data_IF_979005771054
#
_entry.id   IF_979005771054
#
_cell.length_a   1.000
_cell.length_b   1.000
_cell.length_c   1.000
_cell.angle_alpha   90.00
_cell.angle_beta   90.00
_cell.angle_gamma   90.00
#
_symmetry.space_group_name_H-M   'P 1'
#
loop_
_entity.id
_entity.type
_entity.pdbx_description
1 polymer ?
#
# COMPACT_ATOMS: atom_id res chain seq x y z
N UNK A 1 -33.11 -30.59 20.46
CA UNK A 1 -33.93 -29.35 19.33
C UNK A 1 -32.72 -28.63 18.78
N UNK A 2 -32.34 -29.24 17.11
CA UNK A 2 -31.04 -29.08 16.52
C UNK A 2 -31.00 -27.44 15.74
N UNK A 3 -30.37 -27.26 16.17
CA UNK A 3 -29.91 -25.48 15.29
C UNK A 3 -30.22 -26.06 13.63
N UNK A 4 -31.30 -25.49 13.17
CA UNK A 4 -31.44 -25.73 11.48
C UNK A 4 -30.70 -24.42 11.12
N UNK A 5 -29.86 -24.14 10.01
CA UNK A 5 -29.47 -22.73 8.90
C UNK A 5 -29.62 -23.39 7.62
N UNK A 6 -30.23 -22.24 6.94
CA UNK A 6 -30.35 -22.61 5.44
C UNK A 6 -29.04 -23.53 4.73
N UNK A 7 -29.79 -24.21 3.60
CA UNK A 7 -28.17 -24.43 3.43
C UNK A 7 -27.69 -23.81 2.48
N UNK A 8 -26.23 -23.75 2.78
CA UNK A 8 -24.84 -22.71 2.59
C UNK A 8 -24.83 -21.33 3.70
N UNK A 9 -25.40 -21.56 4.20
CA UNK A 9 -25.98 -20.81 6.29
C UNK A 9 -24.48 -21.81 7.14
N UNK A 10 -23.89 -20.55 7.77
CA UNK A 10 -23.00 -20.92 8.93
C UNK A 10 -23.27 -20.19 10.35
N UNK A 11 -23.12 -20.57 11.27
CA UNK A 11 -23.33 -19.61 12.37
C UNK A 11 -21.42 -20.03 12.79
N UNK A 12 -21.34 -18.17 13.17
CA UNK A 12 -20.04 -18.42 13.58
C UNK A 12 -20.73 -17.92 14.70
N UNK A 13 -19.71 -18.05 15.84
CA UNK A 13 -19.56 -17.79 17.30
C UNK A 13 -18.13 -17.20 18.02
N UNK A 14 -18.58 -16.45 18.56
CA UNK A 14 -17.24 -15.30 18.96
C UNK A 14 -17.43 -14.30 19.65
N UNK A 15 -16.89 -13.41 20.18
CA UNK A 15 -16.39 -11.46 19.66
C UNK A 15 -16.49 -11.22 18.78
N UNK A 16 -16.79 -10.34 18.29
CA UNK A 16 -16.86 -9.71 16.91
C UNK A 16 -16.25 -8.29 17.33
N UNK A 17 -14.93 -8.02 16.41
CA UNK A 17 -14.08 -6.69 16.65
C UNK A 17 -14.37 -5.95 15.67
N UNK A 18 -14.78 -5.08 15.27
CA UNK A 18 -15.31 -3.83 14.45
C UNK A 18 -14.11 -2.40 14.21
N UNK A 19 -13.07 -2.76 13.43
CA UNK A 19 -11.93 -1.65 13.32
C UNK A 19 -13.06 -0.57 12.29
N UNK A 20 -13.54 0.39 12.74
CA UNK A 20 -13.86 1.34 11.66
C UNK A 20 -12.98 2.81 11.70
N UNK A 21 -12.87 3.20 11.04
CA UNK A 21 -12.20 4.52 10.33
C UNK A 21 -10.52 3.88 10.41
N UNK A 22 -10.05 3.12 10.05
CA UNK A 22 -8.60 2.58 9.64
C UNK A 22 -8.34 3.81 8.74
N UNK A 23 -7.56 4.33 9.10
CA UNK A 23 -6.72 5.37 7.52
C UNK A 23 -5.58 4.17 6.59
N UNK A 24 -6.10 4.09 5.60
CA UNK A 24 -5.56 2.95 4.92
C UNK A 24 -4.45 4.06 3.93
N UNK A 25 -3.49 3.93 4.42
CA UNK A 25 -2.26 4.61 4.16
C UNK A 25 -0.96 3.60 3.73
N UNK A 26 -0.56 3.66 2.47
CA UNK A 26 0.78 3.02 2.27
C UNK A 26 1.96 4.14 1.65
N UNK A 27 2.88 3.51 2.19
CA UNK A 27 4.36 4.62 1.98
C UNK A 27 5.38 3.41 0.84
N UNK A 28 5.77 4.34 -0.18
CA UNK A 28 6.27 4.01 -1.09
C UNK A 28 7.53 4.53 -0.97
N UNK A 29 8.82 4.02 -1.24
CA UNK A 29 9.95 4.79 -1.12
C UNK A 29 11.70 3.55 -1.96
N UNK A 30 12.26 4.05 -2.04
CA UNK A 30 13.75 3.77 -2.00
C UNK A 30 14.48 3.14 -1.00
N UNK A 31 14.51 2.27 -0.95
CA UNK A 31 15.28 1.19 0.59
C UNK A 31 16.47 0.61 0.01
N UNK A 32 17.26 0.83 1.10
CA UNK A 32 18.73 -0.62 0.73
C UNK A 32 18.68 -1.96 1.53
N UNK A 33 18.53 -2.61 0.92
CA UNK A 33 18.50 -4.40 1.21
C UNK A 33 19.62 -4.87 -0.01
N UNK A 34 20.48 -5.66 0.88
CA UNK A 34 21.13 -6.32 0.36
C UNK A 34 22.38 -5.77 0.17
N UNK A 35 22.18 -4.30 0.30
CA UNK A 35 23.79 -3.80 -0.45
C UNK A 35 23.35 -2.83 -1.69
N UNK A 36 21.58 -3.59 -2.27
CA UNK A 36 21.49 -2.97 -3.60
C UNK A 36 20.09 -2.02 -2.89
N UNK A 37 20.19 -0.74 -3.60
CA UNK A 37 18.77 0.25 -3.89
C UNK A 37 17.43 -0.57 -4.39
N UNK A 38 16.54 -0.50 -3.77
CA UNK A 38 14.97 -1.23 -4.19
C UNK A 38 14.40 -0.53 -3.70
N UNK A 39 12.77 -0.61 -4.83
CA UNK A 39 11.68 0.06 -4.50
C UNK A 39 10.92 -0.82 -3.32
N UNK A 40 10.63 -0.19 -2.26
CA UNK A 40 9.38 -0.98 -1.26
C UNK A 40 8.26 -0.34 -1.52
N UNK A 41 7.08 -1.13 -1.17
CA UNK A 41 5.79 -0.57 -0.44
C UNK A 41 5.65 -1.31 0.82
N UNK A 42 5.18 -0.13 1.50
CA UNK A 42 4.86 -0.97 3.25
C UNK A 42 4.56 0.33 3.93
N UNK A 43 3.77 -0.39 5.05
CA UNK A 43 3.62 0.66 6.08
C UNK A 43 4.35 1.85 6.15
N UNK A 44 4.13 2.60 6.74
CA UNK A 44 4.88 4.37 6.67
C UNK A 44 5.45 4.51 7.70
N UNK A 45 5.29 3.39 8.89
CA UNK A 45 6.31 3.68 9.82
C UNK A 45 7.47 2.53 9.65
N UNK A 46 7.39 1.58 8.97
CA UNK A 46 8.40 0.47 8.45
C UNK A 46 9.20 1.64 7.69
N UNK A 47 8.46 2.27 7.13
CA UNK A 47 9.00 2.61 5.67
C UNK A 47 10.17 4.02 5.92
N UNK A 48 9.94 5.04 7.30
CA UNK A 48 10.64 5.68 8.12
C UNK A 48 11.62 5.09 8.13
N UNK A 49 12.29 3.50 9.05
CA UNK A 49 12.89 3.19 9.41
C UNK A 49 13.75 2.80 8.37
N UNK A 50 13.61 2.57 7.30
CA UNK A 50 14.11 2.01 6.48
C UNK A 50 14.72 3.50 5.10
N UNK A 51 14.37 4.36 4.72
CA UNK A 51 14.50 5.51 4.36
C UNK A 51 13.93 6.85 4.55
N UNK A 52 14.36 8.01 3.48
CA UNK A 52 13.97 9.49 4.21
C UNK A 52 13.04 9.43 2.71
N UNK A 53 13.87 8.50 1.36
CA UNK A 53 13.20 8.90 0.55
C UNK A 53 11.96 8.32 0.28
N UNK A 54 10.92 8.70 0.22
CA UNK A 54 9.10 7.84 0.30
C UNK A 54 8.76 9.19 0.30
N UNK A 55 7.19 8.15 0.01
CA UNK A 55 6.01 9.14 -0.07
C UNK A 55 4.80 8.27 0.47
N UNK A 56 3.60 8.57 0.74
CA UNK A 56 2.58 8.33 1.20
C UNK A 56 1.64 8.46 0.28
N UNK A 57 0.83 7.58 0.04
CA UNK A 57 -0.33 7.62 -0.62
C UNK A 57 -1.71 6.86 0.34
N UNK A 58 -3.35 6.92 -0.18
CA UNK A 58 -4.12 6.74 -0.18
C UNK A 58 -5.18 5.86 -1.07
N UNK A 59 -6.44 5.43 -1.21
CA UNK A 59 -7.01 5.20 -2.10
C UNK A 59 -8.21 6.58 -2.24
N UNK A 60 -8.23 6.91 -3.27
CA UNK A 60 -8.26 8.05 -3.95
C UNK A 60 -8.83 8.11 -5.59
N UNK A 61 -8.66 9.32 -5.96
CA UNK A 61 -8.97 9.33 -7.57
C UNK A 61 -8.36 9.45 -8.83
N UNK A 62 -6.85 9.92 -8.32
CA UNK A 62 -6.13 9.92 -9.18
C UNK A 62 -5.79 8.67 -10.01
N UNK A 63 -5.24 8.56 -11.34
CA UNK A 63 -4.80 7.22 -12.36
C UNK A 63 -3.87 6.97 -11.59
N UNK A 64 -3.63 5.47 -11.82
CA UNK A 64 -1.94 4.65 -11.57
C UNK A 64 -0.80 5.30 -12.49
N UNK A 65 -1.21 5.70 -13.37
CA UNK A 65 -0.31 5.79 -14.88
C UNK A 65 0.78 7.70 -14.37
N UNK A 66 -0.74 8.07 -13.59
CA UNK A 66 -0.33 9.88 -13.39
C UNK A 66 0.59 9.88 -12.01
N UNK A 67 0.41 9.08 -11.27
CA UNK A 67 0.78 8.94 -9.71
C UNK A 67 2.05 8.43 -9.86
N UNK A 68 2.20 7.08 -10.53
CA UNK A 68 3.57 6.53 -11.36
C UNK A 68 4.73 7.37 -11.42
N UNK A 69 4.10 7.86 -12.17
CA UNK A 69 5.11 9.36 -12.38
C UNK A 69 5.50 10.49 -11.44
N UNK A 70 4.23 10.75 -10.82
CA UNK A 70 4.71 12.06 -9.84
C UNK A 70 5.44 11.27 -8.70
N UNK A 71 5.06 10.21 -8.34
CA UNK A 71 6.08 9.37 -7.07
C UNK A 71 7.31 9.36 -7.79
N UNK A 72 7.69 8.96 -9.40
CA UNK A 72 9.40 8.77 -9.45
C UNK A 72 10.00 9.80 -9.68
N UNK A 73 9.40 10.93 -10.20
CA UNK A 73 10.18 12.08 -10.06
C UNK A 73 10.50 12.78 -8.30
N UNK A 74 9.57 12.51 -7.88
CA UNK A 74 9.75 12.61 -6.21
C UNK A 74 10.91 11.96 -5.04
N UNK A 75 11.09 10.33 -5.78
CA UNK A 75 11.64 9.63 -5.09
C UNK A 75 13.25 9.28 -5.68
N UNK A 76 12.84 9.45 -7.07
CA UNK A 76 14.35 8.54 -7.99
C UNK A 76 15.11 9.78 -8.59
N UNK A 77 16.00 10.71 -7.50
CA UNK A 77 17.03 11.48 -7.60
C UNK A 77 17.95 11.03 -8.32
N UNK A 78 18.33 9.60 -8.04
CA UNK A 78 19.48 8.69 -8.57
C UNK A 78 19.54 7.94 -9.61
N UNK A 79 18.02 8.50 -10.11
CA UNK A 79 17.75 7.70 -11.71
C UNK A 79 18.00 5.97 -11.59
N UNK A 80 17.80 5.66 -10.46
CA UNK A 80 17.83 4.48 -10.42
C UNK A 80 16.37 3.20 -10.76
N UNK A 81 15.29 4.12 -10.76
CA UNK A 81 13.87 3.55 -11.02
C UNK A 81 13.63 3.56 -12.05
N UNK A 82 12.91 2.90 -12.52
CA UNK A 82 11.77 2.48 -13.81
C UNK A 82 10.65 3.18 -13.74
N UNK A 83 9.90 3.58 -14.13
CA UNK A 83 8.32 3.88 -14.23
C UNK A 83 7.36 2.62 -13.70
N UNK A 84 8.04 1.69 -14.69
CA UNK A 84 7.39 0.17 -14.52
C UNK A 84 7.93 -0.19 -12.97
N UNK A 85 8.81 -0.14 -12.71
CA UNK A 85 8.71 -0.29 -11.11
C UNK A 85 8.18 -0.10 -9.99
N UNK A 86 7.64 1.73 -10.07
CA UNK A 86 6.34 2.12 -9.67
C UNK A 86 5.57 1.69 -9.28
N UNK A 87 5.19 1.23 -10.85
CA UNK A 87 3.84 1.21 -11.03
C UNK A 87 3.77 -0.89 -10.49
N UNK A 88 4.64 -1.27 -10.31
CA UNK A 88 4.15 -3.13 -9.89
C UNK A 88 4.16 -2.62 -8.54
N UNK A 89 4.75 -2.00 -7.79
CA UNK A 89 4.49 -1.77 -6.17
C UNK A 89 3.21 -1.17 -5.65
N UNK A 90 2.40 -0.44 -6.74
CA UNK A 90 1.39 0.22 -6.41
C UNK A 90 -0.12 -0.68 -6.65
N UNK A 91 -1.11 -0.30 -5.33
CA UNK A 91 -2.12 -0.89 -5.09
C UNK A 91 -2.85 -1.11 -5.64
N UNK A 92 -4.14 -1.98 -5.99
CA UNK A 92 -4.91 -1.50 -7.77
C UNK A 92 -5.88 -0.72 -7.24
N UNK A 93 -6.31 0.06 -8.32
CA UNK A 93 -7.45 1.10 -8.52
C UNK A 93 -6.77 2.53 -8.19
N UNK A 94 -7.13 3.79 -8.09
CA UNK A 94 -6.76 4.81 -7.78
C UNK A 94 -6.47 5.44 -6.31
N UNK A 95 -5.34 6.20 -6.42
CA UNK A 95 -4.56 6.72 -5.18
C UNK A 95 -4.75 8.16 -5.21
N UNK A 96 -4.63 8.65 -4.07
CA UNK A 96 -3.74 10.28 -3.95
C UNK A 96 -2.83 10.14 -2.82
N UNK A 97 -2.04 11.32 -3.01
CA UNK A 97 -1.05 11.28 -1.70
C UNK A 97 -1.80 11.52 -0.54
N UNK A 98 -1.01 10.94 0.19
CA UNK A 98 -1.65 11.65 2.05
C UNK A 98 -1.83 12.84 2.05
#
# INVERSE_FOLDING_TARGET
SGEFVPKGAFIIRGHRNYIRGCKLEISIGLVEYDGEKRIMAGPTDAMKHHTNKFVTIKPGFTKKEKIAKDILSRINEDNILSLDDVVRVLPSGKCDFV
#
